data_IF_962717208006
#
_entry.id   IF_962717208006
#
_cell.length_a   1.000
_cell.length_b   1.000
_cell.length_c   1.000
_cell.angle_alpha   90.00
_cell.angle_beta   90.00
_cell.angle_gamma   90.00
#
_symmetry.space_group_name_H-M   'P 1'
#
loop_
_entity.id
_entity.type
_entity.pdbx_description
1 polymer ?
#
# COMPACT_ATOMS: atom_id res chain seq x y z
N UNK A 1 21.45 -3.86 15.30
CA UNK A 1 20.91 -3.87 13.55
C UNK A 1 22.06 -4.10 12.49
N UNK A 2 21.98 -4.92 11.74
CA UNK A 2 22.88 -5.48 10.71
C UNK A 2 22.92 -4.84 9.30
N UNK A 3 22.45 -3.78 9.42
CA UNK A 3 22.15 -2.95 8.02
C UNK A 3 22.21 -3.55 6.80
N UNK A 4 21.45 -4.75 6.97
CA UNK A 4 21.23 -5.80 5.40
C UNK A 4 19.84 -4.80 5.17
N UNK A 5 19.64 -4.71 3.54
CA UNK A 5 18.58 -4.01 2.78
C UNK A 5 17.35 -5.59 2.63
N UNK A 6 16.33 -5.15 3.65
CA UNK A 6 15.45 -5.55 3.28
C UNK A 6 14.64 -5.70 2.97
N UNK A 7 14.26 -4.58 1.44
CA UNK A 7 12.98 -4.52 0.70
C UNK A 7 13.53 -3.06 0.10
N UNK A 8 13.21 -2.89 -1.22
CA UNK A 8 12.88 -1.79 -2.00
C UNK A 8 11.82 -1.19 -2.37
N UNK A 9 11.20 0.13 -1.91
CA UNK A 9 10.33 0.81 -3.16
C UNK A 9 10.11 2.00 -3.71
N UNK A 10 10.14 1.76 -4.81
CA UNK A 10 10.10 2.68 -6.24
C UNK A 10 9.39 2.95 -6.53
N UNK A 11 9.19 4.86 -6.77
CA UNK A 11 8.01 5.19 -7.77
C UNK A 11 8.78 5.29 -8.73
N UNK A 12 7.62 4.72 -9.80
CA UNK A 12 7.71 5.17 -11.26
C UNK A 12 7.76 6.12 -11.80
N UNK A 13 9.27 6.55 -12.72
CA UNK A 13 8.67 8.23 -13.16
C UNK A 13 8.02 8.37 -14.28
N UNK A 14 7.87 9.52 -14.52
CA UNK A 14 6.72 9.87 -15.90
C UNK A 14 5.78 8.85 -15.88
N UNK A 15 5.05 8.46 -15.21
CA UNK A 15 4.08 7.78 -15.13
C UNK A 15 2.58 8.80 -14.78
N UNK A 16 1.96 8.75 -15.65
CA UNK A 16 0.53 9.35 -15.30
C UNK A 16 -0.53 9.33 -13.94
N UNK A 17 -0.28 7.90 -13.85
CA UNK A 17 -1.12 7.11 -12.22
C UNK A 17 0.15 6.68 -11.96
N UNK A 18 0.28 6.89 -10.18
CA UNK A 18 1.31 6.17 -9.37
C UNK A 18 1.30 4.48 -9.52
N UNK A 19 2.93 4.79 -10.10
CA UNK A 19 3.15 2.98 -9.87
C UNK A 19 4.45 2.92 -9.18
N UNK A 20 4.62 2.09 -8.44
CA UNK A 20 5.47 1.50 -7.54
C UNK A 20 5.87 -0.29 -7.38
N UNK A 21 7.64 -0.12 -7.76
CA UNK A 21 8.17 -1.18 -7.63
C UNK A 21 8.59 -1.68 -6.30
N UNK A 22 8.14 -2.72 -5.48
CA UNK A 22 8.42 -3.24 -4.05
C UNK A 22 9.14 -4.42 -4.84
N UNK A 23 10.53 -4.77 -3.93
CA UNK A 23 11.15 -5.68 -4.24
C UNK A 23 11.71 -6.28 -2.86
N UNK A 24 11.74 -7.46 -2.28
CA UNK A 24 11.85 -7.93 -0.68
C UNK A 24 13.08 -9.15 -1.87
N UNK A 25 13.68 -10.10 -0.32
CA UNK A 25 14.54 -10.89 -0.99
C UNK A 25 14.23 -12.02 -1.94
N UNK A 26 12.37 -12.47 -1.74
CA UNK A 26 11.67 -12.99 -2.09
C UNK A 26 10.75 -13.15 -3.51
N UNK A 27 10.38 -11.63 -3.87
CA UNK A 27 9.01 -11.30 -4.17
C UNK A 27 9.66 -9.71 -4.63
N UNK A 28 8.82 -9.76 -5.64
CA UNK A 28 9.11 -8.45 -6.24
C UNK A 28 7.44 -8.29 -6.95
N UNK A 29 6.67 -7.43 -6.52
CA UNK A 29 5.24 -6.74 -6.96
C UNK A 29 5.53 -5.46 -7.38
N UNK A 30 4.01 -5.60 -8.07
CA UNK A 30 4.17 -4.09 -8.79
C UNK A 30 2.52 -3.25 -8.19
N UNK A 31 2.71 -2.56 -7.67
CA UNK A 31 1.27 -1.62 -7.16
C UNK A 31 0.95 -0.64 -8.05
N UNK A 32 0.11 -0.76 -8.34
CA UNK A 32 -0.75 0.16 -9.50
C UNK A 32 -1.86 0.68 -8.94
N UNK A 33 -1.42 2.27 -9.11
CA UNK A 33 -3.01 2.76 -8.47
C UNK A 33 -3.56 3.18 -10.59
N UNK A 34 -5.14 2.68 -10.09
CA UNK A 34 -6.14 2.68 -11.48
C UNK A 34 -7.19 3.80 -11.46
N UNK A 35 -7.12 4.62 -12.01
CA UNK A 35 -8.22 5.97 -12.47
C UNK A 35 -9.81 4.90 -12.36
N UNK A 36 -10.69 5.39 -11.79
CA UNK A 36 -11.74 5.28 -11.62
C UNK A 36 -12.51 6.67 -11.49
N UNK A 37 -14.30 7.11 -11.81
CA UNK A 37 -14.92 7.94 -11.64
C UNK A 37 -14.15 8.32 -10.07
N UNK A 38 -14.72 7.25 -9.54
CA UNK A 38 -15.21 7.79 -8.08
C UNK A 38 -14.50 7.29 -6.47
N UNK A 39 -13.58 6.27 -7.08
CA UNK A 39 -12.90 5.57 -6.40
C UNK A 39 -11.31 5.72 -6.37
N UNK A 40 -10.53 5.75 -5.37
CA UNK A 40 -9.35 5.37 -5.89
C UNK A 40 -9.49 4.19 -5.53
N UNK A 41 -8.31 3.13 -6.93
CA UNK A 41 -8.23 1.93 -6.93
C UNK A 41 -6.79 1.42 -7.25
N UNK A 42 -6.14 0.19 -6.42
CA UNK A 42 -5.15 -0.34 -6.56
C UNK A 42 -5.16 -1.30 -7.14
N UNK A 43 -3.78 -2.24 -7.45
CA UNK A 43 -4.11 -3.54 -7.84
C UNK A 43 -2.59 -4.11 -7.38
N UNK A 44 -2.25 -5.09 -7.50
CA UNK A 44 -0.38 -5.77 -6.86
C UNK A 44 -0.73 -7.07 -8.78
N UNK A 45 0.42 -6.80 -9.40
CA UNK A 45 0.81 -7.56 -10.02
C UNK A 45 2.53 -8.07 -9.45
N UNK A 46 2.04 -9.80 -9.58
CA UNK A 46 3.29 -10.30 -8.87
C UNK A 46 2.71 -11.35 -7.88
N UNK A 47 1.14 -11.23 -7.51
CA UNK A 47 0.71 -11.57 -6.32
C UNK A 47 -0.54 -11.97 -6.32
N UNK A 48 -1.34 -12.88 -6.01
CA UNK A 48 -3.11 -12.82 -6.38
C UNK A 48 -3.34 -12.63 -5.32
N UNK A 49 -3.14 -11.71 -4.36
CA UNK A 49 -3.93 -10.58 -3.12
C UNK A 49 -4.54 -9.35 -3.85
N UNK A 50 -5.31 -9.15 -3.33
CA UNK A 50 -6.37 -7.84 -3.38
C UNK A 50 -6.61 -7.11 -2.58
N UNK A 51 -6.51 -5.80 -2.75
CA UNK A 51 -6.46 -4.74 -2.38
C UNK A 51 -7.72 -3.81 -2.18
N UNK A 52 -8.67 -4.05 -0.91
CA UNK A 52 -10.15 -3.59 -0.50
C UNK A 52 -10.31 -3.03 0.68
N UNK A 53 -11.13 -1.41 0.31
CA UNK A 53 -11.71 -1.28 0.81
C UNK A 53 -11.22 0.87 0.71
N UNK A 54 -11.17 1.42 1.63
CA UNK A 54 -11.05 3.11 1.64
C UNK A 54 -9.79 3.66 2.02
N UNK A 55 -9.16 4.17 0.57
CA UNK A 55 -7.51 4.24 0.93
C UNK A 55 -7.28 5.25 1.50
N UNK A 56 -8.12 6.47 1.45
CA UNK A 56 -8.16 7.83 1.71
C UNK A 56 -8.32 8.05 2.98
N UNK A 57 -9.22 7.22 3.81
CA UNK A 57 -9.40 7.14 5.07
C UNK A 57 -8.19 6.40 5.64
N UNK A 58 -7.43 5.48 4.74
CA UNK A 58 -6.79 4.68 5.81
C UNK A 58 -7.29 3.59 6.31
N UNK A 59 -8.62 2.59 6.13
CA UNK A 59 -9.32 1.47 6.04
C UNK A 59 -9.30 0.69 4.93
N UNK A 60 -8.71 -0.64 4.79
CA UNK A 60 -8.28 -1.13 3.65
C UNK A 60 -7.94 -2.66 4.14
N UNK A 61 -7.95 -3.48 3.52
CA UNK A 61 -7.19 -4.80 3.71
C UNK A 61 -6.53 -5.36 2.56
N UNK A 62 -5.86 -6.58 2.68
CA UNK A 62 -5.38 -7.19 1.79
C UNK A 62 -6.26 -8.63 1.61
N UNK A 63 -6.53 -9.17 0.78
CA UNK A 63 -7.18 -10.76 0.82
C UNK A 63 -6.53 -11.24 -0.24
N UNK A 64 -6.50 -12.72 -0.15
CA UNK A 64 -5.69 -13.89 -1.01
C UNK A 64 -7.05 -14.27 -1.17
N UNK A 65 -8.25 -14.23 -2.27
CA UNK A 65 -9.37 -14.95 -2.37
C UNK A 65 -10.55 -14.76 -1.54
N UNK A 66 -10.76 -15.37 -0.52
CA UNK A 66 -11.76 -15.25 0.62
C UNK A 66 -11.16 -15.16 1.79
N UNK A 67 -9.80 -15.56 1.64
CA UNK A 67 -9.16 -15.34 3.28
C UNK A 67 -8.20 -13.88 3.61
N UNK A 68 -8.40 -12.80 4.36
CA UNK A 68 -7.89 -12.02 4.87
C UNK A 68 -6.32 -12.13 5.20
N UNK A 69 -5.32 -11.19 4.56
CA UNK A 69 -4.26 -11.57 4.74
C UNK A 69 -3.48 -10.51 5.67
N UNK A 70 -3.82 -9.11 5.72
CA UNK A 70 -3.85 -8.14 6.27
C UNK A 70 -4.91 -7.32 6.24
N UNK A 71 -5.33 -6.54 7.73
CA UNK A 71 -5.86 -5.29 7.63
C UNK A 71 -5.35 -3.96 8.61
N UNK A 72 -5.70 -2.76 7.79
CA UNK A 72 -5.10 -1.67 8.42
C UNK A 72 -6.24 -0.75 8.27
N UNK A 73 -5.76 0.18 9.63
CA UNK A 73 -7.24 0.94 10.45
C UNK A 73 -6.66 2.03 10.88
N UNK A 74 -7.03 3.16 10.90
CA UNK A 74 -6.51 4.46 11.74
C UNK A 74 -7.09 4.60 12.26
N UNK A 75 -6.78 5.15 13.51
CA UNK A 75 -7.11 5.15 14.81
C UNK A 75 -7.38 7.01 15.02
N UNK A 76 -7.85 8.04 14.86
CA UNK A 76 -7.83 9.05 15.53
C UNK A 76 -8.24 9.72 16.94
N UNK A 77 -6.96 9.88 17.17
CA UNK A 77 -6.72 11.07 18.55
C UNK A 77 -6.38 12.56 18.82
N UNK A 78 -6.91 12.89 19.80
CA UNK A 78 -6.82 14.38 20.02
C UNK A 78 -5.53 14.98 19.87
N UNK A 79 -4.18 13.81 20.02
CA UNK A 79 -2.80 14.39 20.54
C UNK A 79 -2.42 13.84 19.21
N UNK A 80 -2.81 13.15 18.15
CA UNK A 80 -2.65 12.68 16.84
C UNK A 80 -2.64 11.09 16.87
N UNK A 81 -2.27 10.97 15.76
CA UNK A 81 -2.73 9.29 14.86
C UNK A 81 -2.55 8.22 15.12
N UNK A 82 -2.82 7.26 15.14
CA UNK A 82 -2.11 5.76 15.36
C UNK A 82 -2.66 5.36 14.25
N UNK A 83 -2.12 3.62 13.49
CA UNK A 83 -2.94 3.30 12.68
C UNK A 83 -2.09 1.14 13.25
N UNK A 84 -3.33 0.69 13.00
CA UNK A 84 -3.31 -0.63 13.61
C UNK A 84 -3.07 -1.53 12.38
N UNK A 85 -2.24 -2.13 12.01
CA UNK A 85 -1.64 -3.16 11.01
C UNK A 85 -2.11 -4.65 11.54
N UNK A 86 -3.08 -5.38 11.45
CA UNK A 86 -3.45 -6.63 11.60
C UNK A 86 -2.67 -7.81 10.76
N UNK A 87 -1.58 -8.78 10.71
CA UNK A 87 -1.14 -9.23 9.34
C UNK A 87 -1.67 -10.41 10.22
N UNK A 88 -2.17 -11.52 9.09
CA UNK A 88 -2.50 -13.17 9.64
C UNK A 88 -1.08 -13.82 9.87
N UNK A 89 -0.13 -14.05 8.99
CA UNK A 89 1.04 -14.63 8.99
C UNK A 89 2.46 -13.68 9.39
N UNK A 90 3.01 -13.99 10.21
CA UNK A 90 4.44 -12.94 9.77
C UNK A 90 5.03 -13.39 9.19
N UNK A 91 5.59 -14.30 8.48
CA UNK A 91 6.27 -14.25 7.30
C UNK A 91 5.82 -13.04 6.52
N UNK A 92 4.46 -13.02 6.09
CA UNK A 92 4.12 -11.36 5.04
C UNK A 92 4.24 -9.96 5.79
N UNK A 93 4.56 -9.75 6.78
CA UNK A 93 4.69 -8.76 7.75
C UNK A 93 5.81 -7.93 6.76
N UNK A 94 6.79 -8.39 5.97
CA UNK A 94 7.67 -7.15 5.61
C UNK A 94 6.97 -6.55 4.10
N UNK A 95 6.17 -7.46 3.36
CA UNK A 95 5.98 -7.69 2.37
C UNK A 95 4.31 -6.35 2.31
N UNK A 96 3.21 -6.90 3.36
CA UNK A 96 2.33 -6.05 3.74
C UNK A 96 2.88 -4.58 4.72
N UNK A 97 3.87 -4.64 4.84
CA UNK A 97 4.24 -2.92 5.38
C UNK A 97 4.68 -2.43 4.09
N UNK A 98 5.42 -2.83 3.20
CA UNK A 98 6.07 -2.45 1.92
C UNK A 98 4.61 -2.05 1.15
N UNK A 99 3.65 -2.71 0.97
CA UNK A 99 2.50 -2.27 0.19
C UNK A 99 1.91 -0.97 0.91
N UNK A 100 1.71 -1.38 2.36
CA UNK A 100 1.04 -0.15 3.11
C UNK A 100 1.80 1.21 3.05
N UNK A 101 2.90 1.06 2.87
CA UNK A 101 4.19 2.34 2.87
C UNK A 101 3.77 3.12 1.17
N UNK A 102 3.39 2.06 0.10
CA UNK A 102 3.64 2.29 -1.50
C UNK A 102 1.91 3.29 -1.25
N UNK A 103 1.13 2.62 -1.01
CA UNK A 103 -0.45 2.91 -0.98
C UNK A 103 -0.14 4.51 -0.20
N UNK A 104 0.21 4.61 0.99
CA UNK A 104 0.05 5.78 1.67
C UNK A 104 0.96 7.13 0.93
N UNK A 105 2.06 6.47 0.10
CA UNK A 105 2.60 7.45 -0.82
C UNK A 105 2.19 7.77 -1.99
N UNK A 106 1.37 6.90 -2.67
CA UNK A 106 0.42 7.03 -3.75
C UNK A 106 -0.59 7.84 -3.42
N UNK A 107 -1.52 7.65 -2.32
CA UNK A 107 -2.30 8.61 -2.00
C UNK A 107 -2.19 10.06 -1.78
N UNK A 108 -0.62 10.32 -0.90
CA UNK A 108 -0.49 11.67 -0.87
C UNK A 108 0.08 12.19 -1.88
N UNK A 109 0.48 11.34 -2.91
CA UNK A 109 0.98 12.33 -3.82
C UNK A 109 0.00 12.38 -5.12
N UNK A 110 -1.07 11.92 -5.23
CA UNK A 110 -2.18 11.71 -6.24
C UNK A 110 -2.51 13.06 -5.22
N UNK A 111 -2.73 13.14 -4.17
CA UNK A 111 -3.57 14.27 -3.28
C UNK A 111 -3.12 15.67 -3.58
N UNK A 112 -1.62 15.73 -3.55
CA UNK A 112 -0.98 17.14 -3.99
C UNK A 112 -0.29 17.25 -5.40
N UNK A 113 -0.51 16.65 -6.34
CA UNK A 113 -0.90 16.63 -7.63
C UNK A 113 -2.27 17.44 -8.06
N UNK A 114 -3.26 17.05 -7.60
CA UNK A 114 -4.74 17.62 -7.22
C UNK A 114 -4.20 18.92 -7.10
N UNK A 115 -4.15 19.49 -5.86
CA UNK A 115 -4.17 19.99 -5.64
C UNK A 115 -3.03 21.31 -6.44
N UNK A 116 -2.04 20.75 -6.73
CA UNK A 116 -0.76 21.51 -7.75
C UNK A 116 -1.47 22.24 -9.10
N UNK A 117 -2.75 21.56 -9.16
CA UNK A 117 -3.04 21.78 -10.47
C UNK A 117 -4.74 22.73 -10.08
#
# INVERSE_FOLDING_TARGET
MSGNLLATIEKQMFRLLSRYDIQTEHEFVTLKRHFTFLFNRFSLEGLDWELEGNFTSHEYQLIKGERPIMSLTKHWFTWGDSYELNIEHSEDALLCLCIVIAVDAAVANDGNNAQAA
#
